data_IF_468773578635
#
_entry.id   IF_468773578635
#
_cell.length_a   1.000
_cell.length_b   1.000
_cell.length_c   1.000
_cell.angle_alpha   90.00
_cell.angle_beta   90.00
_cell.angle_gamma   90.00
#
_symmetry.space_group_name_H-M   'P 1'
#
loop_
_entity.id
_entity.type
_entity.pdbx_description
1 polymer ?
#
# COMPACT_ATOMS: atom_id res chain seq x y z
N UNK A 1 -14.53 73.60 18.72
CA UNK A 1 -14.27 72.23 18.69
C UNK A 1 -15.95 71.42 18.74
N UNK A 2 -15.68 70.60 17.53
CA UNK A 2 -16.36 69.34 17.64
C UNK A 2 -15.41 68.38 16.52
N UNK A 3 -14.19 67.95 16.11
CA UNK A 3 -14.12 67.16 15.12
C UNK A 3 -14.64 66.16 15.17
N UNK A 4 -16.07 65.49 14.01
CA UNK A 4 -16.43 64.06 14.46
C UNK A 4 -16.08 63.57 13.19
N UNK A 5 -14.99 62.67 13.46
CA UNK A 5 -14.09 61.12 12.39
C UNK A 5 -15.51 60.52 12.32
N UNK A 6 -15.82 59.82 11.25
CA UNK A 6 -16.61 59.12 11.04
C UNK A 6 -15.99 58.09 9.90
N UNK A 7 -15.87 56.53 10.44
CA UNK A 7 -14.96 55.91 9.80
C UNK A 7 -15.70 55.48 8.75
N UNK A 8 -14.84 54.68 7.32
CA UNK A 8 -15.20 54.96 6.43
C UNK A 8 -15.61 53.51 6.21
N UNK A 9 -16.89 53.22 6.39
CA UNK A 9 -17.69 51.88 6.89
C UNK A 9 -18.13 51.01 5.61
N UNK A 10 -18.02 51.45 4.35
CA UNK A 10 -18.65 51.04 3.22
C UNK A 10 -17.16 50.68 2.63
N UNK A 11 -16.13 50.97 2.89
CA UNK A 11 -14.87 50.47 1.73
C UNK A 11 -14.34 49.08 2.81
N UNK A 12 -14.91 49.09 3.97
CA UNK A 12 -14.47 47.94 5.01
C UNK A 12 -15.48 46.86 4.81
N UNK A 13 -16.39 46.56 4.56
CA UNK A 13 -17.64 45.71 3.93
C UNK A 13 -17.04 45.56 2.62
N UNK A 14 -16.81 45.70 1.87
CA UNK A 14 -16.24 45.53 0.46
C UNK A 14 -15.15 44.61 0.42
N UNK A 15 -13.97 45.03 1.10
CA UNK A 15 -12.80 44.68 1.55
C UNK A 15 -12.97 42.83 2.26
N UNK A 16 -13.92 43.14 3.05
CA UNK A 16 -14.40 41.41 3.76
C UNK A 16 -15.09 40.80 3.07
N UNK A 17 -16.21 40.89 1.91
CA UNK A 17 -16.80 40.64 0.97
C UNK A 17 -15.81 39.68 0.33
N UNK A 18 -14.82 40.41 -0.20
CA UNK A 18 -13.99 40.43 -1.03
C UNK A 18 -12.90 39.28 -0.84
N UNK A 19 -12.35 39.41 0.49
CA UNK A 19 -11.55 38.59 1.03
C UNK A 19 -11.98 37.08 1.65
N UNK A 20 -13.58 36.82 1.81
CA UNK A 20 -14.17 35.75 2.23
C UNK A 20 -14.45 35.19 1.06
N UNK A 21 -14.89 35.98 -0.36
CA UNK A 21 -15.18 35.46 -1.58
C UNK A 21 -13.64 34.76 -2.00
N UNK A 22 -12.69 35.71 -2.15
CA UNK A 22 -10.86 34.89 -2.23
C UNK A 22 -10.75 33.75 -1.30
N UNK A 23 -11.47 33.72 -0.22
CA UNK A 23 -10.90 33.05 0.53
C UNK A 23 -11.68 31.55 -0.03
N UNK A 24 -13.21 31.76 0.20
CA UNK A 24 -14.21 30.36 -0.68
C UNK A 24 -13.58 30.17 -2.31
N UNK A 25 -13.32 30.80 -3.06
CA UNK A 25 -12.47 30.69 -4.29
C UNK A 25 -10.90 29.85 -4.10
N UNK A 26 -10.09 30.20 -3.35
CA UNK A 26 -9.23 29.38 -2.83
C UNK A 26 -9.23 28.18 -2.24
N UNK A 27 -10.47 28.27 -1.71
CA UNK A 27 -10.52 26.41 -1.12
C UNK A 27 -11.18 25.96 -1.81
N UNK A 28 -12.26 26.12 -2.77
CA UNK A 28 -12.46 26.14 -3.64
C UNK A 28 -11.76 25.50 -5.19
N UNK A 29 -10.67 26.06 -5.29
CA UNK A 29 -9.76 26.32 -6.71
C UNK A 29 -8.70 24.95 -6.06
N UNK A 30 -8.13 24.97 -4.12
CA UNK A 30 -7.27 23.90 -3.51
C UNK A 30 -8.58 22.69 -3.56
N UNK A 31 -9.48 22.27 -3.49
CA UNK A 31 -10.95 21.03 -3.28
C UNK A 31 -10.75 20.78 -4.92
N UNK A 32 -10.93 22.04 -5.88
CA UNK A 32 -10.63 21.33 -7.50
C UNK A 32 -9.22 21.06 -8.12
N UNK A 33 -8.21 21.10 -7.36
CA UNK A 33 -6.71 20.76 -7.48
C UNK A 33 -6.43 19.75 -7.30
N UNK A 34 -6.98 18.90 -5.79
CA UNK A 34 -7.05 17.89 -5.36
C UNK A 34 -7.64 17.08 -6.00
N UNK A 35 -9.10 17.10 -6.31
CA UNK A 35 -10.41 16.44 -7.12
C UNK A 35 -9.80 15.96 -8.54
N UNK A 36 -8.73 16.78 -8.90
CA UNK A 36 -8.39 16.43 -10.68
C UNK A 36 -7.16 15.71 -10.61
N UNK A 37 -6.33 16.36 -9.53
CA UNK A 37 -5.01 15.10 -9.52
C UNK A 37 -5.39 13.85 -8.72
N UNK A 38 -6.48 13.46 -8.14
CA UNK A 38 -6.52 12.34 -7.45
C UNK A 38 -7.85 11.34 -8.68
N UNK A 39 -8.46 12.16 -9.45
CA UNK A 39 -9.70 11.81 -10.40
C UNK A 39 -9.08 11.17 -11.96
N UNK A 40 -7.73 10.73 -11.82
CA UNK A 40 -7.55 9.51 -12.99
C UNK A 40 -8.20 8.16 -12.61
N UNK A 41 -9.34 8.43 -12.92
CA UNK A 41 -10.00 6.94 -13.23
C UNK A 41 -10.14 6.53 -14.02
N UNK A 42 -9.26 5.51 -14.32
CA UNK A 42 -9.38 4.11 -15.13
C UNK A 42 -10.18 2.77 -13.88
N UNK A 43 -11.19 2.88 -14.13
CA UNK A 43 -11.82 1.55 -13.64
C UNK A 43 -12.06 0.32 -13.44
N UNK A 44 -10.71 0.05 -13.84
CA UNK A 44 -10.84 -1.48 -13.94
C UNK A 44 -9.66 -1.78 -12.67
N UNK A 45 -10.60 -2.96 -11.75
CA UNK A 45 -9.70 -3.24 -10.93
C UNK A 45 -8.64 -4.34 -12.05
N UNK A 46 -8.24 -4.49 -12.80
CA UNK A 46 -7.56 -5.11 -13.37
C UNK A 46 -5.96 -5.24 -13.59
N UNK A 47 -5.97 -4.97 -12.61
CA UNK A 47 -4.28 -4.12 -11.85
C UNK A 47 -3.88 -5.05 -10.79
N UNK A 48 -4.57 -5.52 -9.78
CA UNK A 48 -4.36 -6.60 -9.04
C UNK A 48 -5.25 -7.78 -8.94
N UNK A 49 -4.30 -8.96 -9.57
CA UNK A 49 -4.24 -10.52 -9.55
C UNK A 49 -3.47 -11.00 -8.57
N UNK A 50 -4.56 -11.66 -7.89
CA UNK A 50 -3.19 -12.42 -6.15
C UNK A 50 -4.19 -13.96 -6.67
N UNK A 51 -2.82 -15.16 -6.43
CA UNK A 51 -3.12 -16.04 -6.54
C UNK A 51 -2.61 -16.35 -5.10
N UNK A 52 -3.57 -17.36 -4.53
CA UNK A 52 -3.07 -17.84 -2.95
C UNK A 52 -3.21 -19.24 -3.29
N UNK A 53 -1.96 -20.08 -3.06
CA UNK A 53 -1.91 -21.42 -2.76
C UNK A 53 -1.73 -21.99 -1.31
N UNK A 54 -2.54 -22.80 -1.10
CA UNK A 54 -2.57 -23.72 -0.01
C UNK A 54 -1.87 -25.62 -0.40
N UNK A 55 -1.28 -25.73 0.86
CA UNK A 55 -0.90 -26.94 0.93
C UNK A 55 -1.94 -28.31 0.76
N UNK A 56 -1.51 -29.47 0.75
CA UNK A 56 -2.04 -31.06 0.77
C UNK A 56 -2.78 -30.72 2.18
N UNK A 57 -3.96 -30.97 2.56
CA UNK A 57 -4.69 -31.21 3.91
C UNK A 57 -4.77 -29.48 4.10
N UNK A 58 -4.69 -28.43 3.95
CA UNK A 58 -4.84 -27.06 4.34
C UNK A 58 -6.01 -26.97 3.11
N UNK A 59 -7.24 -25.94 3.55
CA UNK A 59 -8.24 -24.89 2.63
C UNK A 59 -8.31 -23.65 2.92
N UNK A 60 -8.47 -22.84 2.09
CA UNK A 60 -8.70 -21.50 2.16
C UNK A 60 -9.70 -21.10 1.54
N UNK A 61 -10.36 -19.61 2.60
CA UNK A 61 -11.09 -18.79 1.49
C UNK A 61 -10.85 -17.11 2.10
N UNK A 62 -10.81 -16.56 1.19
CA UNK A 62 -11.02 -15.20 0.62
C UNK A 62 -12.13 -14.55 1.30
N UNK A 63 -12.64 -13.28 2.01
CA UNK A 63 -13.53 -12.77 1.95
C UNK A 63 -12.95 -11.09 2.27
N UNK A 64 -13.74 -10.44 1.82
CA UNK A 64 -13.49 -8.79 2.16
C UNK A 64 -13.44 -8.65 3.49
N UNK A 65 -11.84 -7.80 4.07
CA UNK A 65 -12.21 -7.72 5.22
C UNK A 65 -13.09 -7.26 6.04
N UNK A 66 -13.04 -7.91 7.22
CA UNK A 66 -14.67 -7.70 8.01
C UNK A 66 -16.07 -8.90 8.10
N UNK A 67 -15.90 -9.40 6.81
CA UNK A 67 -16.87 -10.15 6.70
C UNK A 67 -16.66 -11.25 7.73
N UNK A 68 -18.08 -11.94 7.98
CA UNK A 68 -17.66 -13.14 8.81
C UNK A 68 -17.27 -14.43 7.49
N UNK A 69 -17.01 -15.36 8.07
CA UNK A 69 -16.30 -16.46 7.54
C UNK A 69 -17.16 -17.42 7.34
N UNK A 70 -16.52 -17.84 5.46
CA UNK A 70 -17.71 -18.48 4.99
C UNK A 70 -18.46 -19.93 5.23
N UNK A 71 -19.72 -20.06 5.20
CA UNK A 71 -20.14 -21.09 6.06
C UNK A 71 -20.64 -22.30 5.23
N UNK A 72 -19.96 -21.84 3.72
CA UNK A 72 -19.82 -22.74 2.48
C UNK A 72 -18.88 -23.68 2.20
N UNK A 73 -19.05 -24.70 2.16
CA UNK A 73 -17.51 -25.92 2.42
C UNK A 73 -17.62 -25.75 0.43
N UNK A 74 -17.96 -25.10 -0.33
CA UNK A 74 -17.34 -24.91 -1.70
C UNK A 74 -17.07 -23.18 -2.06
N UNK A 75 -16.80 -22.67 -0.63
CA UNK A 75 -16.11 -21.84 -0.77
C UNK A 75 -14.13 -21.84 -0.53
N UNK A 76 -14.47 -22.51 0.37
CA UNK A 76 -12.64 -23.42 0.55
C UNK A 76 -12.37 -24.61 -0.20
N UNK A 77 -11.71 -23.87 -0.40
CA UNK A 77 -10.47 -24.26 -2.04
C UNK A 77 -8.95 -24.48 -1.28
N UNK A 78 -8.40 -24.94 -2.62
CA UNK A 78 -6.89 -25.06 -2.25
C UNK A 78 -6.20 -23.93 -2.77
N UNK A 79 -6.87 -23.41 -4.29
CA UNK A 79 -6.44 -22.17 -4.48
C UNK A 79 -7.32 -21.50 -4.80
N UNK A 80 -6.82 -20.06 -4.55
CA UNK A 80 -8.05 -18.73 -4.55
C UNK A 80 -7.44 -17.92 -6.01
N UNK A 81 -7.86 -17.68 -6.71
CA UNK A 81 -7.64 -16.71 -7.30
C UNK A 81 -8.88 -15.29 -7.60
N UNK A 82 -7.69 -14.24 -6.76
CA UNK A 82 -8.42 -12.88 -6.26
C UNK A 82 -8.48 -11.71 -7.18
N UNK A 83 -9.78 -11.62 -8.14
CA UNK A 83 -9.33 -10.46 -9.33
C UNK A 83 -10.79 -9.70 -9.51
N UNK A 84 -11.31 -9.26 -10.08
CA UNK A 84 -12.76 -8.09 -10.14
C UNK A 84 -13.62 -9.45 -10.45
N UNK A 85 -13.54 -9.96 -12.06
CA UNK A 85 -14.56 -11.17 -12.06
C UNK A 85 -15.03 -11.80 -10.52
N UNK A 86 -14.27 -12.51 -9.53
CA UNK A 86 -14.29 -13.26 -8.64
C UNK A 86 -15.07 -12.79 -7.33
N UNK A 87 -14.36 -11.54 -7.38
CA UNK A 87 -14.81 -10.81 -5.69
C UNK A 87 -15.23 -9.54 -6.09
N UNK A 88 -15.99 -8.71 -6.40
CA UNK A 88 -16.78 -7.42 -6.29
C UNK A 88 -16.09 -6.50 -5.56
N UNK A 89 -15.95 -6.62 -4.16
CA UNK A 89 -15.10 -5.68 -3.31
C UNK A 89 -13.62 -4.89 -3.79
N UNK A 90 -13.54 -5.23 -5.17
CA UNK A 90 -11.82 -5.33 -5.69
C UNK A 90 -12.37 -3.98 -6.82
N UNK A 91 -13.72 -4.38 -7.60
CA UNK A 91 -13.85 -3.40 -8.35
C UNK A 91 -13.56 -1.96 -8.43
N UNK A 92 -13.74 -1.81 -7.10
CA UNK A 92 -13.54 0.08 -6.59
C UNK A 92 -11.97 0.31 -6.64
N UNK A 93 -11.64 -0.67 -6.09
CA UNK A 93 -9.75 -0.61 -5.35
C UNK A 93 -9.19 0.15 -6.79
N UNK A 94 -8.66 1.54 -6.13
CA UNK A 94 -7.75 2.52 -6.94
C UNK A 94 -6.26 2.60 -5.73
N UNK A 95 -5.39 1.50 -5.62
CA UNK A 95 -4.29 1.68 -5.01
C UNK A 95 -3.63 2.92 -5.13
N UNK A 96 -4.34 4.02 -4.49
CA UNK A 96 -3.79 5.49 -3.88
C UNK A 96 -2.25 5.70 -2.74
N UNK A 97 -2.30 6.52 -2.58
CA UNK A 97 -1.12 6.66 -1.72
C UNK A 97 -1.52 6.45 -0.59
N UNK A 98 -1.09 5.59 0.32
CA UNK A 98 -1.54 5.31 2.23
C UNK A 98 -0.31 5.42 2.75
N UNK A 99 0.15 5.55 3.99
CA UNK A 99 0.81 5.73 5.08
C UNK A 99 0.83 4.54 5.56
N UNK A 100 1.18 3.37 6.27
CA UNK A 100 0.95 2.51 7.16
C UNK A 100 2.00 1.65 7.68
N UNK A 101 1.91 1.50 9.33
CA UNK A 101 2.55 0.21 9.97
C UNK A 101 2.31 -1.10 9.21
N UNK A 102 1.45 -1.06 8.70
CA UNK A 102 0.98 -2.49 8.42
C UNK A 102 -0.34 -3.01 9.14
N UNK A 103 -0.84 -2.03 9.79
CA UNK A 103 -2.23 -2.08 10.61
C UNK A 103 -3.23 -1.28 10.88
N UNK A 104 -2.81 -0.01 10.79
CA UNK A 104 -2.92 1.49 10.33
C UNK A 104 -2.97 2.05 9.25
N UNK A 105 -4.32 2.31 8.55
CA UNK A 105 -3.68 2.93 7.38
C UNK A 105 -4.40 3.61 7.15
N UNK A 106 -3.28 5.18 7.10
CA UNK A 106 -4.19 6.42 6.83
C UNK A 106 -3.71 7.17 5.70
N UNK A 107 -4.86 7.86 5.30
CA UNK A 107 -4.43 9.06 3.76
C UNK A 107 -3.88 10.60 4.47
N UNK A 108 -2.75 10.31 3.99
CA UNK A 108 -2.07 12.05 4.62
C UNK A 108 -3.03 13.22 3.28
N UNK A 109 -3.45 14.31 3.55
CA UNK A 109 -3.50 15.37 2.95
C UNK A 109 -2.14 15.65 2.13
N UNK A 110 -1.96 16.05 1.14
CA UNK A 110 -0.76 16.24 -0.03
C UNK A 110 -0.65 18.00 0.21
N UNK A 111 0.66 18.28 0.03
CA UNK A 111 0.38 19.98 -0.31
C UNK A 111 1.48 19.25 -1.66
N UNK A 112 1.63 20.18 -2.48
CA UNK A 112 2.38 20.08 -3.64
C UNK A 112 2.76 21.44 -4.01
N UNK A 113 4.60 20.92 -3.97
CA UNK A 113 5.21 22.41 -4.71
C UNK A 113 6.42 22.02 -5.91
N UNK A 114 6.13 23.01 -6.63
CA UNK A 114 7.49 22.50 -7.77
C UNK A 114 7.18 21.40 -8.64
N UNK A 115 5.85 20.74 -8.65
CA UNK A 115 5.81 19.79 -9.37
C UNK A 115 5.86 18.01 -7.90
N UNK A 116 5.93 19.10 -6.80
CA UNK A 116 6.62 17.62 -5.56
C UNK A 116 5.41 17.25 -4.74
N UNK A 117 4.83 16.41 -4.49
CA UNK A 117 3.95 15.81 -3.36
C UNK A 117 4.62 15.60 -2.30
N UNK A 118 4.46 16.58 -1.07
CA UNK A 118 4.48 16.42 0.25
C UNK A 118 3.20 16.11 1.42
N UNK A 119 3.27 15.25 2.50
CA UNK A 119 2.39 15.15 3.23
C UNK A 119 2.29 16.59 3.87
N UNK A 120 1.27 16.82 4.56
CA UNK A 120 0.84 18.00 5.24
C UNK A 120 1.12 17.35 6.71
N UNK A 121 2.03 17.68 7.78
CA UNK A 121 2.24 17.37 8.52
C UNK A 121 1.53 18.07 9.86
N UNK A 122 1.21 19.11 9.58
CA UNK A 122 0.36 20.49 11.39
C UNK A 122 -0.93 20.18 10.81
N UNK A 123 -1.64 19.04 10.17
CA UNK A 123 -3.38 19.02 10.73
C UNK A 123 -2.95 18.05 12.06
N UNK A 124 -4.63 18.62 12.25
CA UNK A 124 -4.75 17.82 13.87
C UNK A 124 -4.84 15.59 13.56
N UNK A 125 -6.02 15.49 12.42
CA UNK A 125 -5.77 13.96 12.21
C UNK A 125 -5.57 14.22 10.64
N UNK A 126 -4.87 12.78 10.46
CA UNK A 126 -4.87 12.34 8.83
C UNK A 126 -6.59 11.81 8.52
N UNK A 127 -7.04 11.48 7.72
CA UNK A 127 -7.98 10.27 7.36
C UNK A 127 -7.79 8.92 7.30
N UNK A 128 -8.25 8.04 7.67
CA UNK A 128 -8.42 7.05 7.90
C UNK A 128 -8.72 6.43 6.09
N UNK A 129 -7.57 5.79 5.86
CA UNK A 129 -7.90 4.93 4.30
C UNK A 129 -8.56 3.68 4.20
N UNK A 130 -9.69 3.78 3.31
CA UNK A 130 -10.76 2.83 3.09
C UNK A 130 -10.16 1.65 2.10
N UNK A 131 -10.03 0.49 2.90
CA UNK A 131 -9.88 -0.68 2.02
C UNK A 131 -10.49 -1.44 1.10
N UNK A 132 -11.63 -0.90 0.61
CA UNK A 132 -12.05 -0.88 -0.35
C UNK A 132 -12.14 0.08 -2.22
N UNK A 133 -11.12 1.12 -1.33
CA UNK A 133 -11.12 2.44 -2.38
C UNK A 133 -9.39 2.73 -2.59
N UNK A 134 -9.07 2.75 -1.51
CA UNK A 134 -7.09 3.18 -1.23
C UNK A 134 -6.42 2.00 -1.16
N UNK A 135 -6.74 1.18 -0.46
CA UNK A 135 -6.03 -0.35 -0.38
C UNK A 135 -6.55 -1.33 -0.62
N UNK A 136 -6.13 -2.41 -0.68
CA UNK A 136 -6.49 -4.00 -0.80
C UNK A 136 -6.36 -4.40 0.38
N UNK A 137 -7.43 -5.01 1.03
CA UNK A 137 -7.83 -5.83 2.54
C UNK A 137 -8.88 -7.09 2.40
N UNK A 138 -8.06 -8.21 2.65
CA UNK A 138 -8.82 -9.53 2.68
C UNK A 138 -9.06 -10.06 3.70
N UNK A 139 -9.85 -10.94 4.48
CA UNK A 139 -9.58 -11.88 5.08
C UNK A 139 -9.37 -13.39 4.26
N UNK A 140 -8.33 -14.16 4.89
CA UNK A 140 -7.73 -15.03 4.76
C UNK A 140 -8.13 -15.97 6.13
N UNK A 141 -8.88 -16.89 5.49
CA UNK A 141 -9.58 -17.93 6.34
C UNK A 141 -9.18 -19.62 6.10
N UNK A 142 -8.39 -20.05 6.96
CA UNK A 142 -7.66 -21.27 6.41
C UNK A 142 -8.56 -22.56 7.77
N UNK A 143 -8.48 -23.27 7.14
CA UNK A 143 -8.79 -24.28 8.09
C UNK A 143 -8.23 -26.05 7.41
N UNK A 144 -8.31 -26.86 8.44
CA UNK A 144 -7.23 -28.11 8.32
C UNK A 144 -8.43 -29.23 9.29
N UNK A 145 -8.16 -30.53 9.31
CA UNK A 145 -8.85 -31.18 9.90
C UNK A 145 -7.70 -32.03 11.36
N UNK A 146 -6.66 -30.76 11.14
CA UNK A 146 -5.23 -30.86 12.17
C UNK A 146 -4.92 -29.73 12.57
N UNK A 147 -4.26 -30.06 14.13
CA UNK A 147 -3.83 -28.20 14.31
C UNK A 147 -2.02 -28.24 13.42
N UNK A 148 -2.36 -26.77 12.78
CA UNK A 148 -0.75 -26.64 12.36
C UNK A 148 -0.49 -25.25 11.96
N UNK A 149 1.16 -24.93 12.13
CA UNK A 149 1.57 -23.18 11.71
C UNK A 149 1.77 -23.56 10.59
N UNK A 150 0.47 -22.12 10.28
CA UNK A 150 0.83 -22.12 8.73
C UNK A 150 1.20 -20.45 8.47
N UNK A 151 2.34 -20.38 7.77
CA UNK A 151 3.47 -19.81 7.53
C UNK A 151 3.08 -19.29 5.54
N UNK A 152 3.54 -18.03 5.60
CA UNK A 152 3.90 -17.81 4.61
C UNK A 152 5.02 -18.12 3.88
N UNK A 153 4.93 -18.64 2.57
CA UNK A 153 6.31 -19.38 2.15
C UNK A 153 7.48 -18.66 1.63
N UNK A 154 8.80 -19.19 1.86
CA UNK A 154 9.91 -18.00 1.28
C UNK A 154 9.51 -17.39 -0.35
N UNK A 155 8.65 -18.94 -0.76
CA UNK A 155 8.87 -18.97 -2.42
C UNK A 155 7.50 -17.96 -2.65
N UNK A 156 6.92 -17.52 -1.81
CA UNK A 156 5.84 -16.42 -2.40
C UNK A 156 6.26 -14.74 -2.93
N UNK A 157 5.72 -14.31 -4.30
CA UNK A 157 6.34 -13.13 -4.79
C UNK A 157 5.00 -11.87 -4.64
N UNK A 158 5.73 -10.88 -5.39
CA UNK A 158 4.98 -9.84 -5.78
C UNK A 158 5.74 -9.05 -6.52
N UNK A 159 5.29 -9.58 -8.26
CA UNK A 159 6.06 -9.19 -9.05
C UNK A 159 5.44 -8.25 -10.05
N UNK A 160 6.18 -7.85 -10.72
CA UNK A 160 5.34 -6.11 -11.44
C UNK A 160 4.87 -7.11 -12.87
N UNK A 161 3.93 -6.85 -13.56
CA UNK A 161 2.80 -6.83 -14.64
C UNK A 161 3.61 -6.63 -16.15
N UNK A 162 4.44 -5.61 -16.30
CA UNK A 162 5.10 -5.59 -17.57
C UNK A 162 6.73 -5.61 -17.14
N UNK A 163 7.62 -5.60 -18.08
CA UNK A 163 9.18 -5.88 -18.50
C UNK A 163 9.98 -4.93 -18.17
N UNK A 164 9.54 -3.86 -18.89
CA UNK A 164 10.22 -2.39 -19.67
C UNK A 164 9.66 -1.18 -18.55
N UNK A 165 10.72 -1.37 -17.28
CA UNK A 165 10.81 -0.25 -16.56
C UNK A 165 10.54 1.26 -16.59
N UNK A 166 11.53 1.30 -17.83
CA UNK A 166 11.80 3.04 -18.37
C UNK A 166 11.22 3.02 -20.18
N UNK A 167 11.57 3.99 -20.59
CA UNK A 167 11.96 4.15 -21.85
C UNK A 167 10.39 4.03 -22.98
N UNK A 168 10.78 4.11 -24.43
CA UNK A 168 9.66 4.39 -25.39
C UNK A 168 8.65 2.74 -25.16
N UNK A 169 9.15 1.47 -24.96
CA UNK A 169 8.53 0.59 -24.54
C UNK A 169 8.22 0.22 -23.41
N UNK A 170 8.37 1.48 -22.27
CA UNK A 170 7.27 1.17 -20.88
C UNK A 170 5.44 1.01 -21.36
N UNK A 171 5.27 -0.10 -20.38
CA UNK A 171 3.62 0.12 -20.56
C UNK A 171 3.23 1.07 -19.40
N UNK A 172 1.90 1.17 -19.49
CA UNK A 172 1.29 2.04 -18.43
C UNK A 172 1.76 3.04 -18.14
N UNK A 173 2.27 4.23 -18.86
CA UNK A 173 2.96 5.04 -18.69
C UNK A 173 3.08 6.26 -17.49
N UNK A 174 3.76 6.45 -16.48
CA UNK A 174 3.66 7.65 -16.02
C UNK A 174 3.76 8.70 -16.65
N UNK A 175 3.20 9.76 -16.10
CA UNK A 175 3.27 11.09 -16.95
C UNK A 175 4.50 11.90 -16.16
N UNK A 176 4.81 11.46 -15.19
CA UNK A 176 6.27 11.63 -14.31
C UNK A 176 7.46 12.22 -15.37
N UNK A 177 8.19 13.10 -15.83
CA UNK A 177 9.40 13.23 -15.82
C UNK A 177 8.99 13.65 -17.76
N UNK A 178 8.06 13.98 -18.15
CA UNK A 178 7.76 13.86 -19.58
C UNK A 178 8.55 15.12 -20.54
N UNK A 179 9.93 15.16 -19.98
CA UNK A 179 11.10 15.95 -20.58
C UNK A 179 12.63 14.69 -20.37
N UNK A 180 12.70 14.53 -21.97
CA UNK A 180 14.50 13.96 -22.22
C UNK A 180 13.92 12.90 -22.12
N UNK A 181 15.14 12.16 -21.62
CA UNK A 181 15.23 10.57 -21.65
C UNK A 181 14.43 9.71 -20.48
N UNK A 182 14.54 11.18 -19.67
CA UNK A 182 13.39 10.65 -18.76
C UNK A 182 11.54 10.01 -18.99
N UNK A 183 11.39 10.25 -20.34
CA UNK A 183 9.87 9.75 -20.76
C UNK A 183 9.80 8.41 -20.18
N UNK A 184 8.67 8.00 -19.43
CA UNK A 184 7.68 7.05 -19.43
C UNK A 184 8.48 5.97 -18.42
N UNK A 185 8.14 6.09 -17.29
CA UNK A 185 8.43 4.98 -15.99
C UNK A 185 7.42 4.13 -15.98
N UNK A 186 7.16 2.73 -16.09
CA UNK A 186 6.01 2.10 -15.98
C UNK A 186 5.15 2.07 -14.83
N UNK A 187 4.36 2.67 -14.59
CA UNK A 187 3.52 2.43 -13.70
C UNK A 187 3.35 0.33 -13.49
N UNK A 188 3.39 0.26 -14.20
CA UNK A 188 3.34 -1.60 -14.17
C UNK A 188 4.41 -2.22 -13.36
N UNK A 189 5.38 -1.13 -13.13
CA UNK A 189 7.21 -2.24 -13.17
C UNK A 189 7.08 -1.45 -11.09
N UNK A 190 6.10 -1.12 -10.66
CA UNK A 190 6.25 -0.54 -9.64
C UNK A 190 6.12 -1.09 -8.14
N UNK A 191 6.56 -2.41 -8.61
CA UNK A 191 6.69 -3.51 -7.16
C UNK A 191 7.90 -2.85 -5.88
N UNK A 192 8.13 -1.73 -6.03
CA UNK A 192 9.31 -0.96 -5.02
C UNK A 192 8.34 -0.12 -4.48
N UNK A 193 7.25 -0.05 -4.71
CA UNK A 193 6.30 1.34 -4.21
C UNK A 193 5.08 -0.12 -3.43
N UNK A 194 4.81 -1.14 -3.88
CA UNK A 194 3.96 -1.47 -3.25
C UNK A 194 4.44 -2.40 -1.75
N UNK A 195 3.30 -2.51 -0.76
CA UNK A 195 3.59 -3.21 0.02
C UNK A 195 2.76 -4.46 0.70
N UNK A 196 2.85 -4.67 1.39
CA UNK A 196 2.10 -6.51 1.29
C UNK A 196 1.99 -6.09 3.08
N UNK A 197 1.25 -6.74 4.31
CA UNK A 197 1.20 -6.85 4.99
C UNK A 197 0.47 -7.86 5.50
N UNK A 198 0.66 -8.95 6.72
CA UNK A 198 -0.28 -9.55 7.09
C UNK A 198 -0.80 -9.34 8.55
N UNK A 199 -1.69 -9.23 8.97
CA UNK A 199 -2.22 -8.66 10.43
C UNK A 199 -3.56 -9.53 10.80
N UNK A 200 -3.20 -9.66 12.30
CA UNK A 200 -4.43 -10.10 13.18
C UNK A 200 -5.15 -9.02 13.78
N UNK A 201 -6.02 -8.73 13.42
CA UNK A 201 -6.95 -8.03 14.13
C UNK A 201 -7.59 -7.78 15.16
N UNK A 202 -7.54 -9.61 15.70
CA UNK A 202 -7.88 -9.89 17.26
C UNK A 202 -7.05 -9.97 18.13
N UNK A 203 -6.00 -9.68 17.48
CA UNK A 203 -4.79 -9.69 18.82
C UNK A 203 -3.81 -8.21 18.57
N UNK A 204 -4.49 -7.80 17.88
CA UNK A 204 -3.91 -6.20 17.20
C UNK A 204 -2.44 -6.59 17.19
N UNK A 205 -1.97 -7.14 16.08
CA UNK A 205 -0.15 -7.42 15.48
C UNK A 205 0.09 -7.65 14.35
N UNK A 206 0.82 -7.09 13.78
CA UNK A 206 1.29 -7.44 12.68
C UNK A 206 2.53 -8.55 12.80
N UNK A 207 2.05 -9.56 11.61
CA UNK A 207 2.36 -11.09 11.17
C UNK A 207 3.86 -10.83 10.68
N UNK A 208 3.49 -9.70 9.14
CA UNK A 208 4.20 -9.54 8.67
C UNK A 208 4.56 -7.99 7.87
N UNK A 209 5.42 -7.40 7.80
CA UNK A 209 5.53 -6.36 6.85
C UNK A 209 6.34 -6.73 6.04
N UNK A 210 6.39 -6.39 4.54
CA UNK A 210 7.00 -7.08 3.25
C UNK A 210 7.06 -5.73 2.40
N UNK A 211 8.62 -5.77 1.98
CA UNK A 211 8.75 -4.98 0.57
C UNK A 211 9.26 -5.54 -0.28
N UNK A 212 8.40 -5.79 -1.44
CA UNK A 212 8.53 -6.83 -2.42
C UNK A 212 9.96 -6.68 -3.32
N UNK A 213 10.00 -5.32 -3.60
CA UNK A 213 11.09 -5.04 -4.54
C UNK A 213 11.92 -3.48 -4.49
N UNK A 214 12.52 -3.83 -3.11
CA UNK A 214 13.63 -2.95 -2.49
C UNK A 214 14.45 -2.70 -2.99
N UNK A 215 15.26 -3.57 -3.88
CA UNK A 215 16.11 -3.11 -5.23
C UNK A 215 15.64 -2.31 -6.08
N UNK A 216 14.63 -1.67 -6.45
CA UNK A 216 13.98 -0.11 -7.28
C UNK A 216 13.54 0.72 -6.45
N UNK A 217 14.92 1.40 -7.13
CA UNK A 217 14.84 3.06 -6.33
C UNK A 217 14.77 4.09 -7.40
N UNK A 218 13.68 4.52 -7.04
CA UNK A 218 13.71 6.20 -7.49
C UNK A 218 14.23 7.30 -6.96
N UNK A 219 15.45 7.64 -7.84
CA UNK A 219 16.13 9.03 -6.97
C UNK A 219 15.93 10.43 -7.90
N UNK A 220 14.69 10.92 -7.51
CA UNK A 220 14.37 12.33 -8.25
C UNK A 220 14.71 13.70 -7.49
N UNK A 221 15.28 14.23 -8.42
CA UNK A 221 15.99 15.67 -8.41
C UNK A 221 14.67 16.55 -7.83
N UNK A 222 14.41 17.47 -6.90
CA UNK A 222 13.55 17.71 -6.42
C UNK A 222 13.06 19.42 -7.12
N UNK A 223 13.77 19.85 -7.80
CA UNK A 223 14.13 21.02 -8.45
C UNK A 223 14.23 21.06 -10.27
N UNK A 224 14.00 19.72 -10.72
CA UNK A 224 14.12 19.66 -12.20
C UNK A 224 13.06 18.79 -12.37
N UNK A 225 12.36 18.23 -11.99
CA UNK A 225 11.26 16.64 -12.48
C UNK A 225 12.14 15.75 -12.97
N UNK A 226 13.23 15.83 -12.62
CA UNK A 226 14.38 14.71 -13.40
C UNK A 226 14.45 13.51 -12.21
N UNK A 227 14.39 12.31 -12.69
CA UNK A 227 14.78 11.38 -11.88
C UNK A 227 15.72 10.29 -13.00
N UNK A 228 16.25 9.59 -11.46
CA UNK A 228 16.83 7.97 -12.39
C UNK A 228 16.21 6.92 -11.69
N UNK A 229 16.78 5.53 -12.18
CA UNK A 229 16.08 4.99 -11.74
C UNK A 229 17.32 3.52 -10.82
N UNK A 230 17.30 3.10 -10.25
CA UNK A 230 18.11 2.22 -9.61
C UNK A 230 17.45 0.51 -9.17
N UNK A 231 17.66 -0.37 -10.64
CA UNK A 231 17.49 -1.47 -10.26
C UNK A 231 18.11 -2.95 -9.50
N UNK A 232 19.28 -2.33 -8.90
CA UNK A 232 20.33 -3.11 -8.79
C UNK A 232 20.53 -2.84 -7.02
N UNK A 233 19.96 -2.16 -6.47
CA UNK A 233 20.41 -2.08 -5.29
C UNK A 233 20.78 -3.23 -4.19
N UNK A 234 21.03 -3.47 -3.26
CA UNK A 234 20.99 -4.40 -2.30
C UNK A 234 21.12 -4.04 -0.85
N UNK A 235 20.98 -2.65 -0.38
CA UNK A 235 21.06 -2.13 0.41
C UNK A 235 21.06 -0.65 0.39
N UNK A 236 20.21 -0.01 1.69
CA UNK A 236 20.35 1.31 1.68
C UNK A 236 18.67 2.00 2.14
N UNK A 237 18.46 2.56 1.63
CA UNK A 237 16.99 3.48 2.26
C UNK A 237 15.41 2.93 1.63
N UNK A 238 15.64 1.96 0.13
CA UNK A 238 14.67 1.27 -0.27
C UNK A 238 14.57 -0.03 -0.01
N UNK A 239 15.34 -0.22 1.14
CA UNK A 239 15.36 -1.46 2.44
C UNK A 239 14.87 -1.10 3.31
N UNK A 240 14.27 -0.02 3.51
CA UNK A 240 12.96 0.55 5.08
C UNK A 240 12.21 0.62 4.97
N UNK A 241 11.34 0.59 5.43
CA UNK A 241 10.09 0.77 5.54
C UNK A 241 9.40 2.21 5.89
N UNK A 242 9.76 3.33 5.37
CA UNK A 242 9.14 5.14 6.19
C UNK A 242 7.41 4.61 6.57
N UNK A 243 7.13 5.58 7.50
CA UNK A 243 5.34 5.43 7.53
C UNK A 243 5.31 6.69 8.73
N UNK A 244 4.29 7.37 9.10
CA UNK A 244 3.50 8.36 9.75
C UNK A 244 3.14 7.53 11.02
N UNK A 245 3.26 8.43 12.02
CA UNK A 245 2.85 7.77 13.29
C UNK A 245 2.13 9.17 14.07
N UNK A 246 1.09 9.44 14.34
CA UNK A 246 0.49 10.69 15.49
C UNK A 246 0.97 10.22 16.77
N UNK A 247 2.15 11.38 16.87
CA UNK A 247 2.48 11.72 18.48
C UNK A 247 2.07 13.01 19.31
N UNK A 248 1.10 13.51 19.14
CA UNK A 248 1.38 15.00 19.20
C UNK A 248 0.89 15.46 17.98
N UNK A 249 1.84 15.57 16.94
CA UNK A 249 1.63 15.85 15.54
C UNK A 249 1.94 14.68 14.64
N UNK A 250 2.22 14.37 13.42
CA UNK A 250 2.42 13.69 12.65
C UNK A 250 4.06 13.61 12.53
N UNK A 251 4.58 12.50 12.60
CA UNK A 251 6.17 12.51 12.77
C UNK A 251 5.99 10.98 11.52
N UNK A 252 7.40 11.07 10.35
CA UNK A 252 8.10 10.26 10.24
C UNK A 252 9.12 9.32 10.81
N UNK A 253 8.40 8.12 10.71
CA UNK A 253 9.70 6.92 11.35
C UNK A 253 9.85 6.13 10.46
N UNK A 254 10.33 5.19 10.62
CA UNK A 254 10.93 4.24 9.43
C UNK A 254 11.22 2.87 10.25
N UNK A 255 11.52 1.85 9.74
CA UNK A 255 11.62 0.41 10.45
C UNK A 255 12.41 -0.36 8.84
N UNK A 256 13.13 -0.90 9.45
CA UNK A 256 14.61 -1.66 8.54
C UNK A 256 14.68 -2.95 9.70
N UNK A 257 15.04 -3.90 8.39
CA UNK A 257 15.85 -5.45 9.54
C UNK A 257 16.50 -5.31 9.99
N UNK A 258 16.46 -5.90 11.43
CA UNK A 258 17.33 -5.98 12.68
C UNK A 258 17.45 -4.27 13.80
N UNK A 259 16.92 -3.46 13.34
CA UNK A 259 16.59 -1.92 13.89
C UNK A 259 16.21 -2.25 15.41
N UNK A 260 16.16 -3.52 16.03
CA UNK A 260 15.40 -3.65 17.33
C UNK A 260 14.29 -3.33 17.98
N UNK A 261 13.81 -2.20 16.83
CA UNK A 261 12.04 -2.53 16.42
C UNK A 261 10.87 -3.33 16.86
N UNK A 262 9.93 -3.63 17.85
CA UNK A 262 8.86 -4.74 17.44
C UNK A 262 8.49 -4.84 16.35
N UNK A 263 8.55 -4.03 14.87
CA UNK A 263 8.20 -4.15 14.04
C UNK A 263 8.93 -5.08 12.63
N UNK A 264 10.42 -4.73 13.58
CA UNK A 264 11.69 -5.41 12.38
C UNK A 264 11.55 -6.76 12.56
N UNK A 265 10.88 -7.28 14.04
CA UNK A 265 10.90 -9.00 13.91
C UNK A 265 9.96 -9.40 13.24
N UNK A 266 9.38 -8.72 12.53
CA UNK A 266 8.28 -9.39 11.29
C UNK A 266 8.76 -8.65 9.81
N UNK A 267 9.47 -7.66 10.01
CA UNK A 267 9.96 -7.06 8.40
C UNK A 267 10.36 -7.52 7.62
N UNK A 268 10.34 -7.64 6.49
CA UNK A 268 11.18 -8.13 5.26
C UNK A 268 11.18 -7.56 4.21
N UNK A 269 12.67 -7.38 3.96
CA UNK A 269 13.43 -6.53 2.47
C UNK A 269 14.47 -7.59 2.21
N UNK A 270 14.07 -8.33 0.87
CA UNK A 270 14.89 -9.24 0.77
C UNK A 270 16.46 -8.91 -0.02
N UNK A 271 17.53 -8.62 0.53
CA UNK A 271 18.56 -8.01 0.09
C UNK A 271 19.49 -9.27 -0.89
N UNK A 272 18.91 -10.33 -0.50
CA UNK A 272 19.53 -11.56 -1.02
C UNK A 272 18.75 -11.93 -2.15
N UNK A 273 17.72 -11.40 -2.94
CA UNK A 273 16.80 -11.74 -3.69
C UNK A 273 17.30 -11.64 -5.23
N UNK A 274 18.40 -12.48 -5.53
CA UNK A 274 19.09 -11.82 -6.76
C UNK A 274 19.09 -13.59 -7.78
N UNK A 275 18.84 -13.69 -8.67
CA UNK A 275 19.31 -15.17 -9.34
C UNK A 275 21.37 -14.27 -9.46
N UNK A 276 21.63 -15.63 -10.02
CA UNK A 276 23.10 -15.76 -10.62
C UNK A 276 23.40 -14.78 -11.48
N UNK A 277 22.13 -14.49 -12.95
CA UNK A 277 22.24 -13.48 -13.31
C UNK A 277 22.22 -12.10 -13.10
N UNK A 278 21.88 -12.01 -11.97
CA UNK A 278 21.75 -10.53 -11.45
C UNK A 278 20.30 -10.24 -11.46
N UNK A 279 19.13 -10.61 -12.21
CA UNK A 279 17.68 -10.48 -11.65
C UNK A 279 17.12 -10.69 -10.43
N UNK A 280 16.32 -9.69 -10.03
CA UNK A 280 15.37 -9.82 -8.87
C UNK A 280 14.72 -10.77 -9.05
N UNK A 281 14.59 -11.67 -7.91
CA UNK A 281 13.26 -12.75 -7.68
C UNK A 281 12.13 -12.32 -7.50
N UNK A 282 11.82 -11.09 -6.72
CA UNK A 282 10.92 -10.72 -5.95
C UNK A 282 10.25 -11.84 -4.98
N UNK A 283 10.79 -12.44 -4.36
CA UNK A 283 10.57 -13.48 -3.62
C UNK A 283 10.28 -13.08 -2.02
N UNK A 284 9.93 -13.20 -0.85
CA UNK A 284 9.70 -13.20 0.04
C UNK A 284 11.16 -13.76 0.95
N UNK A 285 11.56 -14.83 0.45
CA UNK A 285 13.47 -15.00 0.56
C UNK A 285 13.67 -15.54 2.15
N UNK A 286 11.90 -15.65 3.09
CA UNK A 286 12.35 -16.01 4.30
C UNK A 286 10.67 -16.75 4.54
N UNK A 287 10.81 -17.64 4.87
CA UNK A 287 9.32 -18.05 5.47
C UNK A 287 9.16 -17.44 6.92
N UNK A 288 7.63 -17.06 6.81
CA UNK A 288 6.90 -16.07 7.79
C UNK A 288 5.72 -16.52 8.45
N UNK A 289 5.69 -17.28 9.66
CA UNK A 289 4.27 -17.87 10.30
C UNK A 289 3.57 -16.65 10.56
N UNK A 290 2.23 -16.88 9.63
CA UNK A 290 1.15 -15.88 9.92
C UNK A 290 0.34 -16.61 11.02
N UNK A 291 0.09 -17.82 11.46
CA UNK A 291 -0.78 -17.66 12.26
C UNK A 291 -0.92 -19.28 12.79
N UNK A 292 -1.51 -19.88 13.68
CA UNK A 292 -1.33 -21.00 14.47
C UNK A 292 -2.92 -21.65 13.93
N UNK A 293 -3.73 -22.67 13.54
CA UNK A 293 -5.13 -23.14 13.43
C UNK A 293 -5.27 -23.53 14.82
N UNK A 294 -6.42 -22.94 15.59
CA UNK A 294 -7.07 -23.26 16.54
C UNK A 294 -8.53 -23.88 16.41
N UNK A 295 -8.69 -24.77 17.32
CA UNK A 295 -9.83 -25.61 16.84
C UNK A 295 -10.95 -24.86 16.97
N UNK A 296 -12.20 -25.19 16.12
CA UNK A 296 -12.98 -24.76 16.07
C UNK A 296 -14.00 -25.33 17.28
N UNK A 297 -14.73 -24.76 17.47
CA UNK A 297 -16.18 -25.22 19.03
C UNK A 297 -16.65 -25.13 18.32
N UNK A 298 -17.60 -24.94 17.18
CA UNK A 298 -19.15 -24.99 16.29
C UNK A 298 -18.68 -25.86 15.05
N UNK A 299 -17.35 -26.37 14.82
CA UNK A 299 -17.37 -27.36 13.42
C UNK A 299 -16.75 -28.61 14.53
N UNK A 300 -16.81 -29.84 14.38
CA UNK A 300 -16.65 -30.80 14.84
C UNK A 300 -15.13 -31.58 14.47
N UNK A 301 -14.15 -31.35 14.64
CA UNK A 301 -12.94 -31.93 14.53
C UNK A 301 -11.91 -30.76 13.11
N UNK A 302 -12.44 -29.95 13.16
CA UNK A 302 -11.93 -28.91 12.41
C UNK A 302 -11.00 -27.54 13.48
N UNK A 303 -10.13 -27.29 12.60
CA UNK A 303 -9.05 -26.35 12.96
C UNK A 303 -8.87 -25.49 12.17
N UNK A 304 -9.00 -23.76 12.34
CA UNK A 304 -9.41 -22.96 12.07
C UNK A 304 -8.46 -21.70 12.53
N UNK A 305 -8.02 -21.04 11.38
CA UNK A 305 -7.31 -19.49 11.93
C UNK A 305 -7.78 -18.34 10.57
N UNK A 306 -7.47 -17.13 11.20
CA UNK A 306 -7.42 -16.00 10.10
C UNK A 306 -6.57 -15.00 10.58
N UNK A 307 -6.46 -14.60 9.51
CA UNK A 307 -5.61 -13.41 9.09
C UNK A 307 -5.77 -12.52 8.41
N UNK A 308 -6.01 -11.32 8.29
CA UNK A 308 -6.18 -10.12 7.27
C UNK A 308 -4.47 -9.74 6.02
N UNK A 309 -5.02 -9.98 5.27
CA UNK A 309 -3.61 -9.49 4.46
C UNK A 309 -4.13 -8.13 3.78
N UNK A 310 -3.50 -7.30 3.47
CA UNK A 310 -3.15 -5.46 2.95
C UNK A 310 -1.81 -5.42 1.85
N UNK A 311 -2.52 -4.60 1.17
CA UNK A 311 -1.59 -4.60 -0.12
C UNK A 311 -1.95 -2.98 -0.17
N UNK A 312 -1.15 -2.29 -0.32
CA UNK A 312 -1.09 -0.65 -1.14
C UNK A 312 0.56 -0.34 -1.23
N UNK A 313 0.08 0.49 -1.92
CA UNK A 313 1.42 1.63 -2.13
C UNK A 313 1.81 2.72 -1.44
N UNK A 314 3.19 2.68 -0.80
CA UNK A 314 3.62 3.22 0.10
C UNK A 314 4.07 4.57 -0.81
N UNK A 315 3.78 5.51 0.29
CA UNK A 315 3.70 6.93 -0.92
C UNK A 315 4.66 7.66 0.66
N UNK A 316 5.69 6.82 0.40
CA UNK A 316 7.29 7.68 1.24
C UNK A 316 8.22 8.58 0.44
N UNK A 317 8.00 8.85 -0.91
CA UNK A 317 9.24 9.32 -1.94
C UNK A 317 7.97 10.37 -3.02
N UNK A 318 8.15 11.10 -2.44
CA UNK A 318 7.60 12.70 -3.06
C UNK A 318 7.13 12.81 -4.38
N UNK A 319 7.51 12.18 -4.69
CA UNK A 319 7.45 11.95 -7.08
C UNK A 319 7.64 11.00 -7.27
N UNK A 320 7.49 9.84 -6.92
CA UNK A 320 6.81 8.64 -6.69
C UNK A 320 5.82 8.01 -6.66
N UNK A 321 4.92 9.17 -5.50
CA UNK A 321 3.93 9.26 -4.72
C UNK A 321 2.33 9.08 -6.13
N UNK A 322 2.71 9.82 -6.57
CA UNK A 322 1.94 10.08 -7.89
C UNK A 322 1.80 9.60 -9.08
N UNK A 323 3.27 9.33 -9.59
CA UNK A 323 3.81 8.63 -10.65
C UNK A 323 3.15 7.37 -10.54
N UNK A 324 3.34 6.45 -9.56
CA UNK A 324 3.52 5.12 -9.67
C UNK A 324 1.89 4.91 -9.36
N UNK A 325 0.81 5.54 -8.86
CA UNK A 325 -0.43 5.09 -8.07
C UNK A 325 -0.74 4.34 -9.59
N UNK A 326 -1.99 3.40 -9.56
CA UNK A 326 -2.81 2.79 -10.70
C UNK A 326 -1.56 1.73 -11.63
N UNK A 327 -0.45 1.25 -11.22
CA UNK A 327 -0.10 0.52 -11.16
C UNK A 327 -0.31 -1.05 -11.20
N UNK A 328 -0.07 -1.50 -11.87
CA UNK A 328 -0.52 -3.53 -11.82
C UNK A 328 0.66 -4.49 -11.70
N UNK A 329 0.20 -5.26 -10.96
CA UNK A 329 1.62 -6.61 -10.73
C UNK A 329 0.66 -7.36 -10.26
N UNK A 330 1.17 -8.60 -9.79
CA UNK A 330 1.03 -9.62 -9.78
C UNK A 330 1.20 -10.40 -8.39
N UNK A 331 0.92 -11.13 -7.80
CA UNK A 331 1.15 -11.80 -5.93
C UNK A 331 1.00 -13.24 -6.52
N UNK A 332 1.23 -13.92 -6.08
CA UNK A 332 1.55 -15.60 -6.03
C UNK A 332 2.20 -15.48 -4.24
N UNK A 333 1.01 -15.52 -3.35
CA UNK A 333 1.27 -16.02 -2.00
C UNK A 333 1.15 -17.60 -1.85
N UNK A 334 2.11 -18.05 -1.59
CA UNK A 334 2.37 -19.47 -1.43
C UNK A 334 2.39 -19.79 0.60
N UNK A 335 1.24 -20.47 0.75
CA UNK A 335 0.94 -21.06 2.09
C UNK A 335 1.82 -22.66 2.23
N UNK A 336 2.51 -22.59 3.24
CA UNK A 336 2.98 -23.84 3.62
C UNK A 336 2.55 -24.23 5.19
N UNK A 337 2.34 -25.12 5.41
CA UNK A 337 2.22 -25.81 7.00
C UNK A 337 3.60 -26.01 7.85
N UNK A 338 3.57 -25.95 8.86
CA UNK A 338 4.49 -27.26 9.79
C UNK A 338 3.98 -27.44 10.93
N UNK A 339 4.85 -28.42 11.80
CA UNK A 339 4.20 -28.88 13.11
C UNK A 339 4.46 -27.76 14.24
N UNK A 340 3.35 -28.03 14.63
CA UNK A 340 3.40 -26.56 16.60
C UNK A 340 4.50 -26.69 16.83
N UNK A 341 5.62 -25.80 16.84
CA UNK A 341 6.73 -25.66 17.74
C UNK A 341 6.25 -25.54 19.09
N UNK A 342 6.49 -26.39 20.20
CA UNK A 342 5.94 -26.89 21.47
C UNK A 342 6.97 -25.65 22.27
#
# INVERSE_FOLDING_TARGET
MKNSTAPNRKTGRMIAKNLIVLFTVALAAFYGIQAWFTDKQSSDADGINIECHAPDGIEIAVVKHGDPAPTDDAAYKNTIELNSENYSFIDDIKMTEVSSDGYTFYKPPLKQENGVASPILDVDDWDLADSSVHYLSFDLYVRSKSKFDIYLDSKSKISPNAKNLTGENADNKSDFGESGDSKGISRDCVTGAVRFSVANYNTKETKLLWIPAPNIFLNVNTDTTKYSVSTDKRLGESYSHGYYVKNGKWVKTSVSADDGSPLSQVFVANSNGFTTNGDYTYELGSKKKIMTLEKDTTQNGIYTGMVTCNMWVDGEDAEARLALVNGKFKANLVLSKGDVQQ
#
